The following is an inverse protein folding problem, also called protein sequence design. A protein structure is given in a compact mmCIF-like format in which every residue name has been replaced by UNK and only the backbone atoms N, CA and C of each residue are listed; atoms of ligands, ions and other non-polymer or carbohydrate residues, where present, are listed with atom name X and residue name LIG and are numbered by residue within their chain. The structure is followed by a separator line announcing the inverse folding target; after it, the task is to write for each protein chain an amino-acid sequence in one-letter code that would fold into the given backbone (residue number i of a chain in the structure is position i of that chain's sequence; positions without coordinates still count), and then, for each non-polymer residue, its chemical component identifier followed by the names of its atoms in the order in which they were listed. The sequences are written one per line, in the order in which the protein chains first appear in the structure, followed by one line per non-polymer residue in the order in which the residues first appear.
data_IF_355150623497
#
_entry.id   IF_355150623497
#
_cell.length_a   1.000
_cell.length_b   1.000
_cell.length_c   1.000
_cell.angle_alpha   90.00
_cell.angle_beta   90.00
_cell.angle_gamma   90.00
#
_symmetry.space_group_name_H-M   'P 1'
#
loop_
_entity.id
_entity.type
_entity.pdbx_description
1 polymer ?
#
# COMPACT_ATOMS: atom_id res chain seq x y z
N UNK A 1 -0.89 19.73 -12.93
CA UNK A 1 -2.62 19.26 -12.70
C UNK A 1 -3.68 18.52 -13.09
N UNK A 2 -3.14 17.60 -13.93
CA UNK A 2 -3.95 16.30 -14.80
C UNK A 2 -4.04 14.48 -13.64
N UNK A 3 -3.12 15.07 -12.72
CA UNK A 3 -3.04 13.57 -12.11
C UNK A 3 -4.01 13.03 -10.68
N UNK A 4 -4.60 14.08 -10.81
CA UNK A 4 -6.12 13.75 -9.55
C UNK A 4 -7.21 13.63 -9.79
N UNK A 5 -7.80 12.97 -10.50
CA UNK A 5 -9.54 12.95 -11.17
C UNK A 5 -9.14 11.32 -11.78
N UNK A 6 -10.45 10.82 -11.26
CA UNK A 6 -10.84 9.42 -12.29
C UNK A 6 -11.00 9.46 -13.70
N UNK A 7 -10.85 9.08 -14.24
CA UNK A 7 -10.64 8.46 -15.72
C UNK A 7 -11.64 7.70 -15.97
N UNK A 8 -13.01 8.01 -16.08
CA UNK A 8 -14.16 6.96 -17.07
C UNK A 8 -14.61 6.68 -18.13
N UNK A 9 -14.36 5.47 -18.60
CA UNK A 9 -14.71 4.68 -19.74
C UNK A 9 -15.64 3.56 -19.43
N UNK A 10 -16.86 3.29 -18.90
CA UNK A 10 -17.87 2.60 -19.22
C UNK A 10 -17.79 1.63 -19.60
N UNK A 11 -17.37 0.25 -18.86
CA UNK A 11 -18.01 -0.08 -17.77
C UNK A 11 -17.39 0.27 -16.60
N UNK A 12 -15.90 0.52 -16.65
CA UNK A 12 -14.12 0.44 -15.92
C UNK A 12 -14.20 2.23 -15.53
N UNK A 13 -13.54 2.33 -14.50
CA UNK A 13 -13.41 3.16 -14.41
C UNK A 13 -12.06 3.02 -13.68
N UNK A 14 -11.22 4.26 -14.09
CA UNK A 14 -9.63 3.99 -13.20
C UNK A 14 -9.11 4.82 -12.55
N UNK A 15 -9.02 4.48 -11.17
CA UNK A 15 -8.53 5.73 -9.93
C UNK A 15 -6.95 5.54 -10.32
N UNK A 16 -6.36 7.20 -10.62
CA UNK A 16 -5.18 7.21 -10.45
C UNK A 16 -4.38 7.37 -9.69
N UNK A 17 -5.34 7.80 -8.31
CA UNK A 17 -4.68 7.84 -6.42
C UNK A 17 -4.38 6.43 -6.06
N UNK A 18 -5.33 5.53 -5.93
CA UNK A 18 -5.30 4.24 -5.47
C UNK A 18 -4.47 3.30 -6.75
N UNK A 19 -4.39 3.72 -8.04
CA UNK A 19 -3.34 2.70 -8.74
C UNK A 19 -4.42 1.27 -9.14
N UNK A 20 -5.61 2.05 -8.96
CA UNK A 20 -6.88 0.86 -9.51
C UNK A 20 -7.82 0.79 -10.38
N UNK A 21 -8.04 -0.10 -10.84
CA UNK A 21 -8.85 -0.29 -12.25
C UNK A 21 -10.45 -0.73 -11.56
N UNK A 22 -11.57 -0.79 -11.69
CA UNK A 22 -13.12 -0.76 -11.04
C UNK A 22 -13.69 -1.23 -12.72
N UNK A 23 -14.42 -2.23 -12.54
CA UNK A 23 -15.62 -2.46 -12.98
C UNK A 23 -16.60 -2.66 -12.12
N UNK A 24 -18.02 -1.06 -12.63
CA UNK A 24 -18.53 -0.53 -11.71
C UNK A 24 -17.81 -0.44 -9.95
N UNK A 25 -18.51 -0.58 -9.36
CA UNK A 25 -17.55 -0.86 -7.84
C UNK A 25 -17.20 -2.22 -7.41
N UNK A 26 -16.82 -3.17 -8.76
CA UNK A 26 -15.93 -4.12 -8.10
C UNK A 26 -14.49 -3.85 -8.71
N UNK A 27 -13.16 -4.06 -7.89
CA UNK A 27 -12.21 -4.03 -8.43
C UNK A 27 -11.11 -4.53 -9.49
N UNK A 28 -10.71 -4.92 -10.13
CA UNK A 28 -10.19 -5.51 -11.02
C UNK A 28 -8.85 -5.65 -10.84
N UNK A 29 -7.80 -6.48 -10.85
CA UNK A 29 -6.86 -6.74 -10.10
C UNK A 29 -5.92 -6.35 -11.41
N UNK A 30 -4.83 -5.22 -11.15
CA UNK A 30 -4.00 -5.26 -12.32
C UNK A 30 -2.96 -4.73 -11.87
N UNK A 31 -1.37 -5.26 -12.53
CA UNK A 31 -0.70 -4.79 -11.65
C UNK A 31 0.07 -3.29 -12.02
N UNK A 32 1.07 -2.65 -11.66
CA UNK A 32 1.39 -1.55 -11.49
C UNK A 32 1.83 -1.24 -13.16
N UNK A 33 2.89 -1.88 -13.27
CA UNK A 33 2.92 -1.50 -15.38
C UNK A 33 1.85 -1.69 -16.34
N UNK A 34 1.10 -2.98 -16.46
CA UNK A 34 -0.28 -2.27 -17.07
C UNK A 34 -1.23 -1.60 -16.41
N UNK A 35 -1.40 -1.42 -15.13
CA UNK A 35 -1.66 -0.37 -14.60
C UNK A 35 -1.51 1.42 -15.57
N UNK A 36 0.19 1.71 -15.42
CA UNK A 36 0.71 2.51 -15.73
C UNK A 36 0.27 2.37 -17.23
N UNK A 37 0.54 1.72 -17.77
CA UNK A 37 0.08 1.41 -19.62
C UNK A 37 -1.05 1.92 -20.06
N UNK A 38 -2.18 1.20 -19.30
CA UNK A 38 -3.54 1.77 -19.04
C UNK A 38 -4.17 3.23 -19.18
N UNK A 39 -3.33 3.03 -18.02
CA UNK A 39 -3.59 4.68 -17.31
C UNK A 39 -2.97 5.96 -18.36
N UNK A 40 -1.70 5.53 -18.63
CA UNK A 40 -1.44 6.41 -20.15
C UNK A 40 -1.82 6.22 -21.32
N UNK A 41 -2.69 5.44 -21.93
CA UNK A 41 -3.11 5.38 -22.85
C UNK A 41 -4.68 5.64 -22.87
N UNK A 42 -5.29 5.56 -21.04
CA UNK A 42 -6.58 6.06 -21.43
C UNK A 42 -6.24 7.66 -21.00
N UNK A 43 -5.46 8.50 -20.80
CA UNK A 43 -5.17 10.08 -20.81
C UNK A 43 -4.99 10.52 -22.08
N UNK A 44 -5.02 9.66 -23.13
CA UNK A 44 -4.44 9.86 -24.26
C UNK A 44 -5.65 9.23 -25.35
N UNK A 45 -6.52 9.32 -25.10
CA UNK A 45 -8.04 8.90 -25.74
C UNK A 45 -7.58 9.18 -27.05
N UNK A 46 -8.20 7.81 -28.13
CA UNK A 46 -8.58 8.29 -29.56
C UNK A 46 -7.15 8.28 -30.26
N UNK A 47 -6.35 8.74 -29.69
CA UNK A 47 -4.88 8.84 -29.99
C UNK A 47 -3.71 7.77 -30.53
N UNK A 48 -3.32 7.34 -31.50
CA UNK A 48 -2.70 6.78 -31.97
C UNK A 48 -0.86 6.83 -31.19
N UNK A 49 -0.88 6.40 -29.63
CA UNK A 49 0.37 5.98 -28.84
C UNK A 49 1.66 5.07 -29.74
N UNK A 50 2.78 5.63 -29.75
CA UNK A 50 3.76 4.60 -30.48
C UNK A 50 4.54 3.58 -29.31
N UNK A 51 5.31 2.63 -29.93
CA UNK A 51 5.69 1.98 -28.92
C UNK A 51 6.57 2.60 -28.45
N UNK A 52 7.84 3.09 -28.62
CA UNK A 52 8.35 4.51 -28.40
C UNK A 52 8.05 5.07 -27.16
N UNK A 53 7.04 5.85 -27.71
CA UNK A 53 6.75 6.72 -26.14
C UNK A 53 6.11 5.89 -25.07
N UNK A 54 5.27 4.43 -25.49
CA UNK A 54 4.82 3.76 -24.14
C UNK A 54 6.33 3.36 -23.43
N UNK A 55 6.77 3.05 -24.21
CA UNK A 55 8.43 2.64 -23.40
C UNK A 55 8.76 3.74 -22.99
N UNK A 56 9.07 5.12 -23.62
CA UNK A 56 9.81 5.60 -22.76
C UNK A 56 9.03 6.53 -21.23
N UNK A 57 7.54 6.71 -21.57
CA UNK A 57 6.64 6.78 -20.49
C UNK A 57 6.70 5.87 -19.29
N UNK A 58 6.85 4.44 -19.75
CA UNK A 58 6.08 3.60 -18.72
C UNK A 58 7.73 3.14 -18.25
N UNK A 59 8.91 3.04 -18.91
CA UNK A 59 9.77 2.63 -18.43
C UNK A 59 11.34 3.87 -19.13
N UNK A 60 11.28 4.53 -18.39
CA UNK A 60 11.84 5.81 -18.95
C UNK A 60 13.76 5.60 -18.66
N UNK A 61 14.28 4.10 -17.92
CA UNK A 61 15.21 4.04 -17.33
C UNK A 61 15.62 2.81 -17.34
N UNK A 62 15.20 1.81 -18.41
CA UNK A 62 15.07 0.16 -18.66
C UNK A 62 15.01 0.51 -20.33
N UNK A 63 15.62 -0.08 -20.86
CA UNK A 63 15.04 -0.45 -22.27
C UNK A 63 14.60 -2.06 -22.48
N UNK A 64 13.45 -2.21 -22.74
CA UNK A 64 12.16 -2.85 -22.84
C UNK A 64 11.85 -3.25 -24.24
N UNK A 65 12.03 -4.71 -24.51
CA UNK A 65 11.65 -5.44 -26.19
C UNK A 65 10.27 -4.76 -26.10
N UNK A 66 10.02 -5.31 -27.51
CA UNK A 66 8.17 -5.14 -27.97
C UNK A 66 7.87 -6.34 -27.22
N UNK A 67 7.90 -7.15 -27.08
CA UNK A 67 7.95 -8.31 -26.76
C UNK A 67 7.29 -8.23 -25.01
N UNK A 68 7.98 -7.50 -24.05
CA UNK A 68 7.49 -7.10 -23.09
C UNK A 68 6.31 -6.24 -22.99
N UNK A 69 6.27 -5.36 -23.55
CA UNK A 69 5.02 -4.37 -23.94
C UNK A 69 4.14 -4.94 -24.48
N UNK A 70 4.13 -6.16 -25.24
CA UNK A 70 2.77 -6.98 -25.87
C UNK A 70 2.64 -7.67 -24.32
N UNK A 71 3.45 -8.42 -23.86
CA UNK A 71 2.59 -9.09 -22.47
C UNK A 71 1.87 -8.50 -21.40
N UNK A 72 2.18 -7.44 -21.03
CA UNK A 72 1.85 -6.04 -20.61
C UNK A 72 0.65 -5.71 -20.98
N UNK A 73 0.53 -5.36 -22.71
CA UNK A 73 -0.99 -5.16 -23.45
C UNK A 73 -1.69 -6.08 -22.78
N UNK A 74 -1.76 -7.34 -23.12
CA UNK A 74 -2.32 -8.88 -22.99
C UNK A 74 -2.56 -9.01 -21.40
N UNK A 75 -1.97 -8.26 -20.61
CA UNK A 75 -2.82 -8.32 -19.23
C UNK A 75 -3.88 -7.32 -19.10
N UNK A 76 -3.50 -5.95 -19.60
CA UNK A 76 -4.60 -5.15 -20.09
C UNK A 76 -5.89 -5.32 -20.75
N UNK A 77 -5.73 -6.47 -21.70
CA UNK A 77 -6.48 -6.59 -22.46
C UNK A 77 -7.48 -7.49 -21.79
N UNK A 78 -7.08 -8.19 -20.95
CA UNK A 78 -7.69 -9.67 -20.24
C UNK A 78 -8.11 -9.36 -19.01
N UNK A 79 -7.71 -8.09 -18.57
CA UNK A 79 -8.17 -7.27 -17.05
C UNK A 79 -9.72 -6.42 -17.55
N UNK A 80 -9.39 -5.76 -19.12
CA UNK A 80 -10.93 -5.71 -19.32
C UNK A 80 -11.51 -5.98 -20.37
N UNK A 81 -11.14 -7.57 -20.49
CA UNK A 81 -12.12 -8.24 -21.40
C UNK A 81 -11.83 -7.97 -22.57
N UNK A 82 -11.03 -7.44 -23.17
CA UNK A 82 -11.00 -7.17 -24.38
C UNK A 82 -10.24 -7.64 -25.59
N UNK A 83 -10.47 -8.41 -26.52
CA UNK A 83 -10.31 -9.45 -27.63
C UNK A 83 -9.49 -8.02 -28.68
N UNK A 84 -7.89 -8.97 -29.19
CA UNK A 84 -7.23 -7.97 -30.26
C UNK A 84 -7.74 -8.44 -31.75
N UNK A 85 -8.81 -9.01 -31.28
CA UNK A 85 -9.24 -9.52 -32.78
C UNK A 85 -10.62 -8.99 -33.19
N UNK A 86 -11.26 -7.91 -32.07
CA UNK A 86 -12.47 -7.18 -32.09
C UNK A 86 -12.69 -6.30 -30.97
N UNK A 87 -11.62 -5.36 -30.77
CA UNK A 87 -11.10 -4.40 -29.95
C UNK A 87 -12.26 -3.45 -29.44
N UNK A 88 -12.55 -3.70 -28.53
CA UNK A 88 -13.74 -2.74 -28.01
C UNK A 88 -12.68 -1.76 -27.29
N UNK A 89 -11.52 -1.68 -26.76
CA UNK A 89 -10.81 -0.94 -25.79
C UNK A 89 -9.28 -0.72 -26.64
N UNK A 90 -8.65 -1.58 -26.66
CA UNK A 90 -7.34 -1.49 -26.92
C UNK A 90 -7.29 -1.93 -28.58
N UNK A 91 -7.23 -1.04 -30.31
CA UNK A 91 -7.00 -1.13 -30.92
C UNK A 91 -5.44 -1.11 -31.15
N UNK A 92 -4.86 -2.70 -31.95
CA UNK A 92 -3.01 -2.59 -32.64
C UNK A 92 -3.50 -2.13 -33.85
N UNK A 93 -2.66 -1.28 -33.78
CA UNK A 93 -2.49 -0.48 -35.35
C UNK A 93 -0.80 -0.88 -35.67
N UNK A 94 -0.57 -1.53 -36.35
CA UNK A 94 -0.05 -2.43 -37.07
C UNK A 94 1.64 -1.90 -37.38
N UNK A 95 2.58 -2.31 -37.00
CA UNK A 95 3.88 -1.52 -36.56
C UNK A 95 3.70 -0.22 -36.57
N UNK A 96 2.97 0.57 -36.28
CA UNK A 96 2.68 1.33 -35.67
C UNK A 96 2.41 2.35 -33.87
N UNK A 97 1.78 1.25 -33.64
CA UNK A 97 1.51 1.42 -32.29
C UNK A 97 0.25 0.86 -31.09
N UNK A 98 -0.17 2.07 -30.35
CA UNK A 98 -1.73 1.83 -30.08
C UNK A 98 -2.46 2.43 -29.74
N UNK A 99 -4.18 2.51 -30.06
CA UNK A 99 -4.76 3.30 -30.00
C UNK A 99 -6.05 2.86 -28.81
N UNK A 100 -6.34 3.85 -27.76
CA UNK A 100 -7.43 3.75 -26.28
C UNK A 100 -8.74 4.10 -27.47
N UNK A 101 -9.51 2.99 -27.72
CA UNK A 101 -10.52 3.73 -28.62
C UNK A 101 -11.75 4.42 -27.95
N UNK A 102 -12.12 4.20 -26.46
CA UNK A 102 -13.00 4.71 -25.57
C UNK A 102 -13.09 6.30 -25.83
N UNK A 103 -13.99 7.05 -25.38
CA UNK A 103 -14.06 7.95 -24.99
C UNK A 103 -13.75 8.27 -23.55
N UNK A 104 -13.07 9.16 -23.19
CA UNK A 104 -12.81 9.15 -21.37
C UNK A 104 -13.30 10.07 -20.93
N UNK A 105 -13.89 9.81 -19.57
CA UNK A 105 -14.88 11.21 -19.65
C UNK A 105 -13.78 11.39 -18.05
N UNK A 106 -13.45 12.88 -18.26
CA UNK A 106 -12.59 12.72 -16.76
C UNK A 106 -13.47 13.38 -15.54
N UNK A 107 -13.73 12.67 -14.56
CA UNK A 107 -14.68 12.87 -14.16
C UNK A 107 -14.01 13.47 -12.78
N UNK A 108 -14.06 15.26 -12.42
CA UNK A 108 -13.30 15.85 -10.85
C UNK A 108 -14.02 14.93 -9.92
N UNK A 109 -12.94 14.20 -9.43
CA UNK A 109 -13.57 12.70 -8.45
C UNK A 109 -14.58 13.58 -7.90
N UNK A 110 -15.71 13.08 -7.25
CA UNK A 110 -16.29 13.62 -6.70
C UNK A 110 -15.81 12.91 -5.42
N UNK A 111 -15.07 13.76 -4.48
CA UNK A 111 -14.00 13.09 -3.38
C UNK A 111 -15.67 11.99 -2.45
N UNK A 112 -15.27 10.66 -3.38
CA UNK A 112 -14.91 9.73 -2.72
C UNK A 112 -14.57 9.98 -2.20
N UNK A 113 -13.87 10.63 -1.08
CA UNK A 113 -13.30 10.21 -0.06
C UNK A 113 -12.77 8.51 0.02
N UNK A 114 -11.82 8.72 -0.55
CA UNK A 114 -10.92 7.69 -0.02
C UNK A 114 -10.56 8.34 1.63
N UNK A 115 -11.52 8.66 2.60
CA UNK A 115 -11.54 8.02 3.56
C UNK A 115 -11.08 6.51 3.06
N UNK A 116 -9.79 6.05 3.20
CA UNK A 116 -9.46 5.03 4.22
C UNK A 116 -10.44 4.78 5.22
N UNK A 117 -11.37 3.68 5.06
CA UNK A 117 -13.02 3.63 5.41
C UNK A 117 -12.34 4.44 6.86
N UNK A 118 -13.15 5.79 7.24
CA UNK A 118 -13.00 6.54 8.16
C UNK A 118 -13.11 5.85 9.16
N UNK A 119 -12.51 5.42 10.25
CA UNK A 119 -12.43 3.99 11.20
C UNK A 119 -13.92 4.01 11.21
N UNK A 120 -14.20 2.94 10.94
CA UNK A 120 -16.34 2.79 11.10
C UNK A 120 -16.15 3.38 12.29
N UNK A 121 -16.46 4.38 12.47
CA UNK A 121 -16.98 5.17 14.14
C UNK A 121 -18.35 3.78 14.90
N UNK A 122 -18.35 2.68 14.31
CA UNK A 122 -19.03 1.96 14.86
C UNK A 122 -17.66 1.36 15.80
N UNK A 123 -17.97 1.35 17.37
CA UNK A 123 -17.07 1.02 18.08
C UNK A 123 -16.25 -0.38 18.10
N UNK A 124 -15.52 -0.50 17.74
CA UNK A 124 -14.92 -2.13 17.56
C UNK A 124 -15.61 -2.92 18.74
N UNK A 125 -16.50 -4.53 18.17
CA UNK A 125 -17.00 -4.99 19.25
C UNK A 125 -15.54 -5.88 19.85
N UNK A 126 -15.69 -6.86 20.85
CA UNK A 126 -14.90 -7.44 21.57
C UNK A 126 -13.08 -7.21 21.43
N UNK A 127 -12.23 -7.68 21.65
CA UNK A 127 -10.64 -7.22 21.22
C UNK A 127 -10.15 -6.40 22.16
N UNK A 128 -10.90 -6.02 22.87
CA UNK A 128 -10.81 -5.10 24.17
C UNK A 128 -8.84 -5.17 24.74
N UNK A 129 -8.51 -7.08 24.98
CA UNK A 129 -7.46 -6.87 25.55
C UNK A 129 -6.44 -6.92 24.29
N UNK A 130 -6.52 -7.38 22.93
CA UNK A 130 -5.71 -7.23 21.76
C UNK A 130 -5.13 -5.77 21.52
N UNK A 131 -6.51 -4.75 21.22
CA UNK A 131 -6.16 -3.26 21.06
C UNK A 131 -5.35 -2.71 22.42
N UNK A 132 -5.53 -3.04 23.69
CA UNK A 132 -4.74 -2.68 24.81
C UNK A 132 -3.59 -2.62 24.63
N UNK A 133 -2.90 -4.55 24.26
CA UNK A 133 -1.48 -5.03 24.31
C UNK A 133 -0.97 -3.98 23.19
N UNK A 134 -1.55 -3.60 22.01
CA UNK A 134 -1.15 -2.75 20.71
C UNK A 134 -0.96 -1.11 21.21
N UNK A 135 -2.13 -0.36 22.13
CA UNK A 135 -1.66 0.77 22.93
C UNK A 135 -0.31 0.29 23.59
N UNK A 136 -0.39 -0.52 24.91
CA UNK A 136 0.84 -0.54 25.48
C UNK A 136 2.21 -0.92 23.88
N UNK A 137 2.50 -0.96 23.41
CA UNK A 137 3.31 -1.48 22.48
C UNK A 137 3.75 -0.14 21.94
N UNK A 138 2.80 0.48 21.28
CA UNK A 138 2.61 1.90 20.89
C UNK A 138 3.18 3.02 21.99
N UNK A 139 2.65 3.15 23.45
CA UNK A 139 2.99 3.65 24.62
C UNK A 139 4.99 3.40 24.84
N UNK A 140 5.48 2.01 24.61
CA UNK A 140 6.40 1.51 25.13
C UNK A 140 7.31 2.11 23.61
N UNK A 141 6.51 2.38 22.59
CA UNK A 141 7.00 3.48 21.24
C UNK A 141 7.37 4.77 21.31
N UNK A 142 6.24 5.20 21.98
CA UNK A 142 6.56 7.12 22.58
C UNK A 142 7.92 7.05 23.46
N UNK A 143 7.98 5.79 24.25
CA UNK A 143 9.12 6.30 25.45
C UNK A 143 10.58 5.76 24.58
N UNK A 144 10.65 5.73 23.33
CA UNK A 144 11.57 5.43 22.54
C UNK A 144 12.48 4.16 22.19
N UNK A 145 11.52 3.32 22.40
CA UNK A 145 11.56 1.90 22.57
C UNK A 145 10.94 1.18 21.29
N UNK A 146 12.00 0.19 20.43
CA UNK A 146 11.83 0.14 19.17
C UNK A 146 10.25 -1.22 19.37
N UNK A 147 9.88 -1.02 18.91
CA UNK A 147 8.37 -2.11 18.99
C UNK A 147 8.22 -2.89 18.04
N UNK A 148 8.33 -4.14 17.72
CA UNK A 148 7.56 -4.71 16.63
C UNK A 148 6.49 -6.31 17.28
N UNK A 149 5.30 -5.94 16.33
CA UNK A 149 4.45 -6.29 16.70
C UNK A 149 3.80 -7.33 15.59
N UNK A 150 3.86 -8.69 15.53
CA UNK A 150 2.71 -9.15 14.82
C UNK A 150 1.90 -9.71 14.96
N UNK A 151 1.06 -9.54 14.14
CA UNK A 151 -0.96 -9.66 14.40
C UNK A 151 -1.40 -11.05 13.71
N UNK A 152 -1.60 -12.19 14.23
CA UNK A 152 -1.80 -13.38 13.67
C UNK A 152 -2.94 -13.64 13.51
N UNK A 153 -3.38 -14.12 12.30
CA UNK A 153 -5.22 -14.38 12.65
C UNK A 153 -5.57 -15.48 11.18
N UNK A 154 -6.43 -16.24 11.04
CA UNK A 154 -7.08 -16.51 10.26
C UNK A 154 -7.99 -15.16 9.11
N UNK A 155 -8.15 -15.91 7.59
CA UNK A 155 -8.62 -14.78 6.83
C UNK A 155 -9.95 -14.25 7.17
N UNK A 156 -10.38 -12.51 7.25
CA UNK A 156 -11.77 -12.33 7.82
C UNK A 156 -11.47 -12.25 9.25
N UNK A 157 -10.54 -12.79 10.00
CA UNK A 157 -10.67 -12.72 11.87
C UNK A 157 -11.31 -10.98 12.44
N UNK A 158 -11.14 -10.24 11.70
CA UNK A 158 -10.62 -9.01 11.83
C UNK A 158 -9.75 -8.02 11.93
N UNK A 159 -7.89 -8.59 11.54
CA UNK A 159 -6.97 -8.21 11.45
C UNK A 159 -6.97 -6.74 10.89
N UNK A 160 -7.30 -5.92 10.09
CA UNK A 160 -7.29 -4.59 9.07
C UNK A 160 -8.54 -4.16 10.21
N UNK A 161 -9.17 -4.38 10.77
CA UNK A 161 -10.42 -4.17 11.34
C UNK A 161 -9.20 -3.23 12.71
N UNK A 162 -8.91 -4.35 13.60
CA UNK A 162 -8.40 -4.03 14.91
C UNK A 162 -7.18 -3.21 14.77
N UNK A 163 -6.10 -3.16 13.42
CA UNK A 163 -4.87 -2.05 12.95
C UNK A 163 -5.29 -1.09 12.84
N UNK A 164 -6.87 -0.66 11.67
CA UNK A 164 -7.59 0.51 11.46
C UNK A 164 -8.11 0.94 12.87
N UNK A 165 -8.75 0.41 13.86
CA UNK A 165 -9.11 0.58 15.63
C UNK A 165 -7.77 1.25 15.77
N UNK A 166 -6.40 1.02 16.31
CA UNK A 166 -5.01 1.35 16.91
C UNK A 166 -4.92 2.83 16.14
N UNK A 167 -4.75 2.41 14.46
CA UNK A 167 -4.36 3.75 14.06
C UNK A 167 -5.00 5.45 14.23
N UNK A 168 -6.42 4.93 14.43
CA UNK A 168 -7.61 5.82 14.67
C UNK A 168 -7.56 6.26 16.26
N UNK A 169 -7.23 5.43 17.47
CA UNK A 169 -7.25 5.71 18.60
C UNK A 169 -5.62 6.71 18.58
N UNK A 170 -4.25 6.47 18.18
CA UNK A 170 -3.36 7.05 18.16
C UNK A 170 -3.10 7.95 17.11
N UNK A 171 -3.90 8.35 16.06
CA UNK A 171 -4.36 9.38 15.30
C UNK A 171 -4.14 10.50 15.94
N UNK A 172 -5.41 10.69 17.08
CA UNK A 172 -5.89 11.70 18.01
C UNK A 172 -4.42 12.15 19.27
N UNK A 173 -3.41 11.62 18.91
CA UNK A 173 -2.40 11.94 20.18
C UNK A 173 -1.56 13.07 19.32
N UNK A 174 -0.80 14.28 19.50
CA UNK A 174 -0.49 15.06 18.89
C UNK A 174 1.00 14.61 18.42
N UNK A 175 1.38 14.46 17.17
CA UNK A 175 2.87 14.22 16.38
C UNK A 175 3.21 12.56 16.05
N UNK A 176 1.85 11.95 16.66
CA UNK A 176 2.28 10.98 15.52
C UNK A 176 2.54 10.55 14.14
N UNK A 177 3.25 9.89 13.08
CA UNK A 177 3.40 9.53 11.77
C UNK A 177 2.92 8.11 11.99
N UNK A 178 1.83 8.41 10.54
CA UNK A 178 1.53 6.90 10.38
C UNK A 178 1.73 6.69 9.27
N UNK A 179 2.89 5.73 8.67
CA UNK A 179 3.10 5.00 7.76
C UNK A 179 1.96 3.48 6.97
N UNK A 180 1.33 3.56 5.87
CA UNK A 180 0.18 2.08 5.88
C UNK A 180 1.09 1.55 4.58
N UNK A 181 1.22 0.62 4.32
CA UNK A 181 1.51 -0.40 3.39
C UNK A 181 0.79 -2.22 3.46
N UNK A 182 0.22 -2.06 2.30
CA UNK A 182 -0.41 -3.49 2.05
C UNK A 182 0.54 -4.04 0.94
N UNK A 183 0.44 -5.85 1.50
CA UNK A 183 1.13 -6.60 0.27
C UNK A 183 0.09 -7.35 0.12
N UNK A 184 0.19 -7.28 -1.49
CA UNK A 184 -0.76 -7.63 -2.42
C UNK A 184 -0.01 -9.28 -2.13
N UNK A 185 -1.25 -10.53 -2.95
CA UNK A 185 -0.74 -11.60 -3.50
C UNK A 185 -0.37 -11.23 -5.17
N UNK A 186 1.02 -11.55 -5.32
CA UNK A 186 1.55 -11.86 -6.48
C UNK A 186 1.58 -12.99 -7.42
N UNK A 187 1.47 -13.34 -8.11
CA UNK A 187 1.83 -14.68 -9.27
C UNK A 187 3.00 -13.72 -10.16
N UNK A 188 4.03 -14.20 -9.58
CA UNK A 188 5.58 -13.58 -10.55
C UNK A 188 6.40 -13.20 -9.34
N UNK A 189 7.52 -12.47 -9.42
CA UNK A 189 8.66 -11.64 -8.65
C UNK A 189 7.67 -10.46 -8.46
N UNK A 190 7.84 -10.27 -7.24
CA UNK A 190 6.70 -9.03 -6.63
C UNK A 190 8.20 -7.72 -6.17
N UNK A 191 7.54 -6.71 -6.33
CA UNK A 191 8.80 -5.29 -6.11
C UNK A 191 9.26 -5.69 -5.09
N UNK A 192 10.49 -5.15 -4.98
CA UNK A 192 10.98 -5.35 -3.67
C UNK A 192 10.99 -4.48 -2.65
N UNK A 193 10.73 -4.53 -1.57
CA UNK A 193 10.11 -3.70 -0.41
C UNK A 193 8.91 -2.54 -0.64
N UNK A 194 7.77 -3.11 -1.91
CA UNK A 194 6.23 -2.44 -2.19
C UNK A 194 5.87 -2.24 -0.83
N UNK A 195 5.20 -2.76 0.19
CA UNK A 195 4.46 -2.40 1.16
C UNK A 195 4.64 -1.17 1.96
N UNK A 196 7.20 -0.90 2.05
CA UNK A 196 7.37 -0.12 2.29
C UNK A 196 7.90 0.88 1.99
N UNK A 197 7.34 1.00 0.75
CA UNK A 197 7.60 2.15 0.11
C UNK A 197 6.01 3.01 0.06
N UNK A 198 5.23 2.10 0.04
CA UNK A 198 3.48 2.34 0.14
C UNK A 198 3.53 3.28 1.69
N UNK A 199 4.09 2.81 2.36
CA UNK A 199 4.21 3.38 3.98
C UNK A 199 5.10 4.24 4.40
N UNK A 200 5.99 4.86 3.14
CA UNK A 200 6.95 5.81 2.94
C UNK A 200 5.92 6.75 2.68
N UNK A 201 5.69 6.66 1.01
CA UNK A 201 4.57 7.57 0.86
C UNK A 201 3.48 7.81 1.42
N UNK A 202 2.71 6.88 2.28
CA UNK A 202 1.67 7.82 3.35
C UNK A 202 2.05 8.53 4.31
N UNK A 203 3.87 8.06 4.62
CA UNK A 203 4.17 9.15 5.75
C UNK A 203 4.51 10.93 5.44
N UNK A 204 4.95 10.44 3.90
CA UNK A 204 5.24 11.98 3.28
C UNK A 204 3.90 12.85 3.19
N UNK A 205 2.95 12.70 3.06
CA UNK A 205 1.64 13.34 2.50
C UNK A 205 1.39 14.30 4.17
N UNK A 206 1.18 13.88 5.23
CA UNK A 206 0.67 14.98 6.44
C UNK A 206 1.74 15.99 6.88
N UNK A 207 3.29 15.40 6.68
CA UNK A 207 4.33 15.73 7.24
C UNK A 207 5.16 15.95 6.03
N UNK A 208 5.20 16.67 5.05
CA UNK A 208 5.67 16.83 3.75
C UNK A 208 7.27 17.19 4.14
N UNK A 209 7.59 18.54 5.28
CA UNK A 209 8.58 19.83 5.37
C UNK A 209 9.47 18.61 6.45
N UNK A 210 8.80 17.75 7.04
CA UNK A 210 9.73 16.85 7.75
C UNK A 210 10.41 15.43 7.49
N UNK A 211 9.16 14.58 6.81
CA UNK A 211 9.34 13.34 6.11
C UNK A 211 10.73 13.76 5.11
N UNK A 212 9.85 14.52 4.11
CA UNK A 212 10.77 14.63 2.95
C UNK A 212 12.41 15.05 2.69
N UNK A 213 13.14 15.70 3.87
CA UNK A 213 14.13 16.14 3.83
C UNK A 213 14.59 15.14 4.76
N UNK A 214 14.37 14.48 5.35
CA UNK A 214 15.10 13.53 6.58
C UNK A 214 15.01 12.05 5.64
N UNK A 215 14.04 11.73 4.78
CA UNK A 215 14.35 10.32 3.53
C UNK A 215 15.51 10.89 2.71
N UNK A 216 15.39 12.42 2.02
CA UNK A 216 16.34 12.57 0.97
C UNK A 216 18.23 12.87 1.86
N UNK A 217 17.78 13.11 3.25
CA UNK A 217 19.30 13.20 3.71
C UNK A 217 19.36 11.78 3.98
N UNK A 218 18.66 10.85 4.40
CA UNK A 218 19.11 9.74 5.04
C UNK A 218 18.80 8.59 4.32
N UNK A 219 17.71 8.43 3.50
CA UNK A 219 17.64 7.26 2.51
C UNK A 219 17.51 7.84 1.27
N UNK A 220 18.33 8.25 0.37
CA UNK A 220 18.12 8.83 -0.76
C UNK A 220 17.79 7.75 -1.79
N UNK A 221 18.25 6.81 -1.97
CA UNK A 221 17.74 5.49 -2.28
C UNK A 221 16.73 5.18 -2.69
N UNK A 222 15.67 5.63 -1.57
CA UNK A 222 14.31 5.11 -1.01
C UNK A 222 13.57 5.84 -1.87
N UNK A 223 14.19 7.20 -1.78
CA UNK A 223 12.96 8.79 -2.22
C UNK A 223 13.23 8.17 -3.96
N UNK A 224 14.60 8.07 -4.51
CA UNK A 224 14.46 7.74 -5.52
C UNK A 224 13.90 6.41 -6.64
N UNK A 225 12.96 5.82 -5.29
CA UNK A 225 12.38 4.72 -5.97
C UNK A 225 10.53 5.03 -5.75
N UNK A 226 10.53 6.41 -5.27
CA UNK A 226 8.88 7.06 -4.66
C UNK A 226 8.72 8.10 -6.14
N UNK A 227 8.65 7.62 -6.99
CA UNK A 227 8.52 9.23 -8.09
C UNK A 227 6.94 10.10 -7.25
N UNK A 228 7.18 11.06 -7.76
CA UNK A 228 6.08 11.78 -7.32
C UNK A 228 5.89 12.39 -6.00
N UNK A 229 6.73 12.00 -5.31
CA UNK A 229 6.71 12.77 -3.78
C UNK A 229 7.86 13.91 -4.11
N UNK A 230 8.40 14.22 -4.69
CA UNK A 230 9.63 15.09 -4.92
C UNK A 230 9.33 16.04 -6.36
N UNK A 231 9.75 16.89 -6.84
CA UNK A 231 9.52 17.53 -7.92
C UNK A 231 10.45 16.35 -9.29
N UNK A 232 10.05 16.58 -10.37
CA UNK A 232 10.71 15.52 -11.19
C UNK A 232 11.74 15.68 -11.68
N UNK A 233 12.32 17.28 -11.85
CA UNK A 233 13.93 17.60 -11.65
C UNK A 233 14.78 16.96 -10.78
N UNK A 234 14.17 17.23 -9.45
CA UNK A 234 14.60 16.73 -8.42
C UNK A 234 14.77 15.42 -8.15
N UNK A 235 14.02 14.58 -8.63
CA UNK A 235 13.97 13.28 -9.04
C UNK A 235 14.86 13.16 -9.97
N UNK A 236 15.15 13.29 -10.86
CA UNK A 236 15.70 13.04 -12.15
C UNK A 236 17.18 13.06 -11.36
N UNK A 237 17.87 14.03 -10.60
CA UNK A 237 18.94 14.49 -10.28
C UNK A 237 18.92 13.41 -8.67
N UNK A 238 18.45 12.75 -8.36
CA UNK A 238 18.84 12.01 -7.57
C UNK A 238 18.66 10.43 -8.16
N UNK A 239 17.92 9.92 -9.21
CA UNK A 239 18.01 8.68 -9.74
C UNK A 239 19.62 8.48 -10.47
N UNK A 240 20.13 9.58 -11.06
CA UNK A 240 21.68 9.82 -11.32
C UNK A 240 22.50 9.42 -10.34
N UNK A 241 22.11 10.23 -9.34
CA UNK A 241 23.21 9.85 -7.72
C UNK A 241 23.56 8.55 -7.38
N UNK A 242 22.30 7.69 -6.87
CA UNK A 242 21.73 6.57 -6.21
C UNK A 242 22.11 5.65 -7.35
N UNK A 243 22.50 5.77 -8.80
CA UNK A 243 22.46 4.36 -9.63
C UNK A 243 23.75 3.23 -9.08
N UNK A 244 23.10 2.01 -8.83
CA UNK A 244 24.08 0.96 -8.54
C UNK A 244 23.93 0.76 -6.82
N UNK A 245 22.74 0.75 -6.10
CA UNK A 245 22.88 0.49 -4.64
C UNK A 245 22.66 -0.19 -4.00
N UNK A 246 23.34 -1.09 -3.41
CA UNK A 246 23.09 -2.53 -3.15
C UNK A 246 22.42 -2.51 -1.84
N UNK A 247 21.44 -3.63 -2.00
CA UNK A 247 20.62 -4.29 -0.63
C UNK A 247 20.94 -3.65 0.99
N UNK A 248 22.20 -4.03 0.83
CA UNK A 248 22.82 -3.44 2.58
C UNK A 248 22.74 -1.64 2.66
N UNK A 249 23.19 -1.13 1.77
CA UNK A 249 22.85 0.64 1.53
C UNK A 249 21.47 0.73 1.92
N UNK A 250 20.06 0.30 1.26
CA UNK A 250 19.20 0.82 1.47
C UNK A 250 18.53 0.50 2.60
N UNK A 251 19.16 -1.19 3.26
CA UNK A 251 19.13 -1.27 5.06
C UNK A 251 18.75 -0.35 5.83
N UNK A 252 20.52 -0.05 5.71
CA UNK A 252 21.00 1.15 6.99
C UNK A 252 20.35 2.43 6.21
N UNK A 253 20.57 3.14 5.41
CA UNK A 253 19.51 4.29 5.04
C UNK A 253 18.07 4.21 5.40
N UNK A 254 17.59 3.27 5.00
CA UNK A 254 15.82 3.48 6.08
C UNK A 254 16.00 3.27 7.25
N UNK A 255 16.66 2.42 7.79
CA UNK A 255 16.46 2.84 9.75
C UNK A 255 17.57 3.82 9.58
N UNK A 256 18.42 4.84 9.26
CA UNK A 256 18.66 5.74 9.99
C UNK A 256 17.81 6.85 9.58
N UNK A 257 16.94 6.85 8.30
CA UNK A 257 15.72 7.90 8.06
C UNK A 257 14.62 7.99 9.46
N UNK A 258 14.28 6.39 9.51
CA UNK A 258 13.22 6.40 10.42
C UNK A 258 13.57 6.79 11.47
N UNK A 259 14.95 6.68 12.32
CA UNK A 259 15.15 7.18 13.69
C UNK A 259 15.22 8.64 13.13
N UNK A 260 15.77 8.95 12.27
CA UNK A 260 16.08 10.55 12.55
C UNK A 260 14.40 10.84 12.21
N UNK A 261 13.85 10.27 11.83
CA UNK A 261 11.72 10.79 11.88
C UNK A 261 11.34 11.05 13.01
N UNK A 262 11.39 9.58 13.69
CA UNK A 262 10.83 8.95 15.18
C UNK A 262 12.01 9.42 16.58
N UNK A 263 12.82 10.75 15.95
CA UNK A 263 13.47 11.41 16.93
C UNK A 263 12.87 11.76 18.10
N UNK A 264 11.63 13.02 17.66
CA UNK A 264 10.79 13.96 17.94
C UNK A 264 9.29 13.54 17.80
N UNK A 265 8.97 12.43 17.23
CA UNK A 265 7.41 12.03 17.01
C UNK A 265 7.58 10.62 16.86
N UNK A 266 6.41 9.93 17.19
CA UNK A 266 6.76 8.39 17.57
C UNK A 266 6.35 7.92 15.61
N UNK A 267 7.15 7.22 15.18
CA UNK A 267 6.56 6.75 13.86
C UNK A 267 5.86 4.96 14.05
N UNK A 268 4.92 4.80 13.39
CA UNK A 268 3.95 3.36 13.39
C UNK A 268 4.04 3.44 11.85
N UNK A 269 4.82 2.11 11.86
CA UNK A 269 4.44 1.49 10.64
C UNK A 269 3.25 -0.05 10.26
N UNK A 270 2.65 -0.13 9.44
CA UNK A 270 1.41 -0.75 9.66
C UNK A 270 1.60 -1.29 8.66
N UNK A 271 2.18 -2.75 8.34
CA UNK A 271 2.04 -3.41 6.91
C UNK A 271 1.06 -4.98 7.16
N UNK A 272 0.53 -4.54 6.60
CA UNK A 272 -0.67 -5.82 6.10
C UNK A 272 -0.69 -6.65 5.05
N UNK A 273 -1.19 -8.17 5.63
CA UNK A 273 -0.67 -8.99 4.72
C UNK A 273 0.67 -9.83 4.79
N UNK A 274 1.23 -9.50 5.55
CA UNK A 274 3.38 -10.09 5.59
C UNK A 274 3.37 -11.13 4.64
N UNK A 275 2.07 -12.06 4.89
CA UNK A 275 2.37 -13.23 4.21
C UNK A 275 2.01 -13.27 2.93
N UNK A 276 2.00 -12.55 1.66
CA UNK A 276 2.27 -11.71 0.73
C UNK A 276 3.38 -11.32 0.25
N UNK A 277 4.38 -11.01 1.29
CA UNK A 277 5.15 -9.87 1.38
C UNK A 277 6.54 -10.68 0.39
N UNK A 278 7.35 -9.56 -0.08
CA UNK A 278 8.56 -9.94 -1.12
C UNK A 278 9.68 -10.89 0.25
N UNK A 279 10.65 -11.18 -0.21
CA UNK A 279 12.05 -11.27 0.72
C UNK A 279 12.53 -10.13 1.09
N UNK A 280 12.97 -9.16 0.39
CA UNK A 280 13.25 -7.85 0.78
C UNK A 280 13.12 -7.16 1.94
N UNK A 281 11.17 -7.25 1.86
CA UNK A 281 10.75 -6.93 2.72
C UNK A 281 10.84 -7.47 3.98
N UNK A 282 10.51 -8.26 4.18
CA UNK A 282 10.97 -9.70 5.23
C UNK A 282 12.07 -9.43 5.68
N UNK A 283 13.41 -9.20 5.30
CA UNK A 283 15.08 -8.61 5.57
C UNK A 283 15.06 -7.79 6.47
N UNK A 284 14.10 -6.68 5.37
CA UNK A 284 14.10 -5.54 6.12
C UNK A 284 13.41 -5.31 7.66
N UNK A 285 12.28 -5.82 8.00
CA UNK A 285 11.55 -6.60 8.86
C UNK A 285 12.60 -6.86 10.34
N UNK A 286 14.00 -7.87 9.92
CA UNK A 286 14.36 -8.80 10.29
C UNK A 286 15.53 -7.84 10.87
N UNK A 287 16.05 -7.04 10.12
CA UNK A 287 16.97 -6.14 10.14
C UNK A 287 16.74 -4.71 11.49
N UNK A 288 15.55 -4.46 11.02
CA UNK A 288 14.65 -3.44 11.81
C UNK A 288 14.37 -3.78 13.22
N UNK A 289 14.27 -4.97 13.62
CA UNK A 289 14.32 -5.67 14.71
C UNK A 289 15.36 -5.75 15.37
N UNK A 290 16.23 -6.06 14.79
CA UNK A 290 17.61 -5.97 15.56
C UNK A 290 18.23 -5.16 16.15
N UNK A 291 17.96 -4.28 15.23
CA UNK A 291 18.73 -2.82 15.87
C UNK A 291 18.33 -2.45 17.25
N UNK A 292 19.78 -1.94 17.76
CA UNK A 292 19.94 -1.60 19.12
C UNK A 292 19.63 0.03 19.54
N UNK A 293 19.65 0.50 18.46
CA UNK A 293 19.64 2.57 18.64
C UNK A 293 18.07 2.72 19.02
N UNK A 294 18.39 3.50 19.53
CA UNK A 294 16.68 3.82 20.44
C UNK A 294 15.72 4.52 19.30
N UNK A 295 14.65 4.18 18.79
CA UNK A 295 13.48 5.13 18.66
C UNK A 295 12.12 5.05 18.38
N UNK A 296 11.73 6.23 18.63
CA UNK A 296 10.28 6.22 18.79
C UNK A 296 9.64 5.08 17.55
N UNK A 297 9.68 4.30 17.44
CA UNK A 297 9.61 3.40 15.83
C UNK A 297 8.41 2.03 16.10
N UNK A 298 7.17 2.34 16.10
CA UNK A 298 6.00 0.92 15.88
C UNK A 298 5.96 0.15 14.69
N UNK A 299 6.29 -0.99 14.57
CA UNK A 299 5.80 -1.96 13.12
C UNK A 299 5.11 -3.19 13.78
N UNK A 300 3.99 -2.70 13.18
CA UNK A 300 2.74 -3.89 12.96
C UNK A 300 2.11 -4.36 11.80
N UNK A 301 2.59 -5.78 11.66
CA UNK A 301 2.52 -6.60 10.59
C UNK A 301 1.14 -7.58 11.08
N UNK A 302 0.76 -7.40 9.84
CA UNK A 302 -0.68 -8.37 10.10
C UNK A 302 -0.42 -10.23 9.68
N UNK A 303 -0.83 -10.80 9.41
CA UNK A 303 -0.32 -12.34 8.97
C UNK A 303 -1.27 -12.75 8.96
N UNK A 304 -1.24 -14.22 8.13
CA UNK A 304 -1.99 -15.32 8.89
C UNK A 304 -1.41 -16.17 9.41
N UNK A 305 -1.86 -16.93 10.68
CA UNK A 305 -1.09 -18.25 11.03
C UNK A 305 0.04 -19.28 10.48
N UNK A 306 1.21 -18.77 11.02
CA UNK A 306 2.44 -19.51 10.67
C UNK A 306 2.17 -20.92 10.56
N UNK A 307 1.16 -21.21 11.03
CA UNK A 307 0.78 -23.10 10.36
C UNK A 307 0.36 -23.19 9.29
N UNK A 308 -0.66 -22.17 8.90
CA UNK A 308 -1.10 -22.48 7.80
C UNK A 308 -0.22 -21.69 6.41
N UNK A 309 0.76 -21.14 6.79
CA UNK A 309 1.53 -21.02 5.63
C UNK A 309 2.92 -22.36 5.20
N UNK A 310 3.26 -22.46 3.58
CA UNK A 310 3.87 -23.81 3.12
C UNK A 310 5.68 -23.41 4.14
N UNK A 311 5.70 -24.69 4.54
CA UNK A 311 6.50 -25.01 5.37
C UNK A 311 8.02 -24.08 4.90
N UNK A 312 8.16 -23.94 3.64
CA UNK A 312 9.54 -23.23 3.32
C UNK A 312 9.10 -21.93 3.24
N UNK A 313 7.77 -21.34 3.91
CA UNK A 313 7.90 -19.67 3.95
C UNK A 313 8.86 -18.83 4.72
N UNK A 314 9.46 -17.54 3.79
CA UNK A 314 10.48 -16.96 5.11
C UNK A 314 9.78 -16.05 6.09
N UNK A 315 8.28 -16.12 5.77
CA UNK A 315 7.73 -15.22 6.99
C UNK A 315 7.89 -16.32 8.19
N UNK A 316 7.20 -17.04 8.25
CA UNK A 316 7.67 -18.28 8.87
C UNK A 316 8.74 -18.26 10.22
N UNK A 317 9.76 -18.50 9.16
CA UNK A 317 11.19 -18.30 9.91
C UNK A 317 11.37 -16.90 10.75
N UNK A 318 10.89 -15.87 9.97
CA UNK A 318 11.26 -14.28 10.63
C UNK A 318 10.08 -14.34 12.22
N UNK A 319 9.11 -14.79 12.11
CA UNK A 319 8.23 -14.55 13.10
C UNK A 319 9.06 -15.64 14.13
N UNK A 320 9.11 -17.21 14.19
CA UNK A 320 9.84 -17.72 14.84
C UNK A 320 11.20 -17.11 15.19
N UNK A 321 11.90 -16.51 14.63
CA UNK A 321 13.06 -15.92 14.81
C UNK A 321 13.03 -14.94 16.29
N UNK A 322 12.05 -14.00 15.70
CA UNK A 322 11.84 -12.77 16.39
C UNK A 322 10.90 -12.82 17.49
N UNK A 323 9.94 -13.97 17.81
CA UNK A 323 8.90 -13.86 18.62
C UNK A 323 9.23 -14.37 19.87
N UNK A 324 8.92 -13.63 21.06
CA UNK A 324 9.48 -13.44 22.15
C UNK A 324 10.17 -12.83 22.57
N UNK A 325 11.31 -12.22 21.95
CA UNK A 325 12.81 -11.33 22.01
C UNK A 325 13.02 -10.34 21.45
N UNK A 326 12.70 -10.11 20.04
CA UNK A 326 12.66 -8.95 19.43
C UNK A 326 11.45 -8.17 18.80
N UNK A 327 10.20 -9.57 18.81
CA UNK A 327 9.03 -9.15 18.26
C UNK A 327 8.19 -9.85 19.19
N UNK A 328 6.73 -9.23 19.78
CA UNK A 328 5.18 -9.72 20.02
C UNK A 328 4.41 -10.10 19.28
N UNK A 329 4.05 -11.20 19.39
CA UNK A 329 3.52 -12.14 18.60
C UNK A 329 1.49 -12.00 19.42
N UNK A 330 0.86 -11.30 19.00
CA UNK A 330 -0.71 -11.50 19.08
C UNK A 330 -1.90 -12.13 18.20
N UNK A 331 -2.08 -12.84 19.09
CA UNK A 331 -3.13 -14.30 18.19
C UNK A 331 -4.58 -13.52 17.99
N UNK A 332 -5.19 -13.55 16.89
CA UNK A 332 -6.80 -12.54 16.93
C UNK A 332 -7.37 -14.26 16.80
N UNK A 333 -8.05 -14.17 17.98
CA UNK A 333 -9.11 -15.75 17.75
C UNK A 333 -10.57 -15.01 16.70
N UNK A 334 -11.61 -15.96 17.12
CA UNK A 334 -12.56 -15.86 17.03
C UNK A 334 -13.41 -15.27 17.80
N UNK A 335 -14.29 -14.41 17.83
CA UNK A 335 -15.32 -13.21 18.70
C UNK A 335 -16.14 -14.34 19.56
N UNK A 336 -16.18 -14.19 20.46
CA UNK A 336 -16.97 -14.78 21.66
C UNK A 336 -18.68 -14.78 21.06
N UNK A 337 -19.49 -15.75 21.50
CA UNK A 337 -21.18 -15.27 21.46
C UNK A 337 -21.47 -14.11 21.72
N UNK A 338 -20.92 -13.45 22.74
CA UNK A 338 -21.45 -12.19 23.58
C UNK A 338 -20.63 -11.17 22.53
N UNK A 339 -19.84 -11.05 21.95
CA UNK A 339 -19.16 -10.09 20.99
C UNK A 339 -20.15 -9.86 19.75
N UNK A 340 -20.45 -11.19 19.30
CA UNK A 340 -20.77 -11.50 18.05
C UNK A 340 -22.44 -10.98 17.97
N UNK A 341 -23.74 -11.04 19.17
CA UNK A 341 -24.44 -10.62 19.65
C UNK A 341 -24.78 -8.97 19.48
N UNK A 342 -23.15 -8.26 20.40
CA UNK A 342 -23.27 -6.80 20.47
C UNK A 342 -23.17 -6.18 18.77
N UNK A 343 -22.07 -7.50 18.47
CA UNK A 343 -22.11 -6.27 17.18
C UNK A 343 -23.23 -6.44 16.35
N UNK A 344 -24.21 -7.65 15.95
CA UNK A 344 -25.72 -7.45 15.64
C UNK A 344 -26.37 -6.59 16.26
N UNK A 345 -26.60 -6.05 17.52
CA UNK A 345 -27.25 -5.13 18.05
C UNK A 345 -27.19 -4.10 17.48
N UNK A 346 -25.54 -3.63 17.33
CA UNK A 346 -25.00 -2.17 16.72
C UNK A 346 -24.96 -2.14 15.28
N UNK A 347 -25.15 -3.02 14.63
CA UNK A 347 -25.43 -2.88 12.90
C UNK A 347 -26.42 -2.51 12.93
N UNK A 348 -27.87 -3.18 13.84
CA UNK A 348 -29.67 -3.08 13.49
C UNK A 348 -29.71 -1.21 14.16
N UNK A 349 -28.82 -0.40 14.97
CA UNK A 349 -29.10 0.90 15.36
C UNK A 349 -28.96 1.48 14.34
N UNK A 350 -27.54 1.26 13.35
CA UNK A 350 -27.06 2.04 12.57
C UNK A 350 -27.98 1.72 11.46
N UNK A 351 -28.61 0.75 11.08
CA UNK A 351 -29.95 0.72 9.88
C UNK A 351 -30.90 1.69 10.28
N UNK A 352 -31.50 1.61 11.29
CA UNK A 352 -32.54 2.08 11.78
C UNK A 352 -32.17 3.42 11.95
N UNK A 353 -31.32 3.89 12.42
CA UNK A 353 -30.89 5.69 12.41
C UNK A 353 -30.97 6.25 10.73
N UNK A 354 -30.44 5.16 9.73
CA UNK A 354 -30.10 6.01 8.51
C UNK A 354 -31.47 5.45 7.49
N UNK A 355 -32.36 4.69 8.30
CA UNK A 355 -33.67 4.51 7.97
C UNK A 355 -35.11 5.77 7.69
N UNK A 356 -34.49 6.55 8.96
CA UNK A 356 -35.11 7.60 9.74
C UNK A 356 -35.28 8.64 8.70
N UNK A 357 -33.64 9.25 8.54
CA UNK A 357 -33.82 10.52 7.75
C UNK A 357 -34.16 10.60 6.27
N UNK A 358 -35.21 9.74 5.42
CA UNK A 358 -35.71 9.42 4.21
C UNK A 358 -36.97 9.67 4.54
N UNK A 359 -37.88 9.64 5.58
CA UNK A 359 -38.89 10.90 5.03
C UNK A 359 -39.24 12.37 6.14
N UNK A 360 -39.20 13.45 5.22
CA UNK A 360 -39.44 14.18 5.83
C UNK A 360 -39.10 15.41 4.62
#
# INVERSE_FOLDING_TARGET
MRHQVDLLFPPYRLNPREDRLFRGDTPVPLRAKPFALLRYMAEHPQRLVKHEELREAIWPTTYVSDGVLRVYLREVRAALEDEATAPQFIETVAHRGYRFLPAVEIVAGAAASTTVPAPSTTPMVGRVEELKELNDAFARACAGRREVVFVSGEAGIGKSALIGALLSQIATHDGVRIGRGQCVEHRGESEPYLPVLDALRSLCQPDSDVVIPAIRKYAPTWLAQMPGVIEDDAFADLQQKVGGSGQQRMLREIAEALEQIGAHRAVVLALEDLHWSDPSTLTLLDWLARRTQPAQLLIVGTHRPVAALPGNHPLRTLVQELAGRLARELTVGALTVTDVATYLQRQGEVADQNGSSSIE
#
